data_IF_334867686247
#
_entry.id   IF_334867686247
#
_cell.length_a   1.000
_cell.length_b   1.000
_cell.length_c   1.000
_cell.angle_alpha   90.00
_cell.angle_beta   90.00
_cell.angle_gamma   90.00
#
_symmetry.space_group_name_H-M   'P 1'
#
loop_
_entity.id
_entity.type
_entity.pdbx_description
1 polymer ?
#
# COMPACT_ATOMS: atom_id res chain seq x y z
N UNK A 1 1.23 -7.71 -2.32
CA UNK A 1 1.85 -6.41 -3.14
C UNK A 1 0.87 -5.67 -3.52
N UNK A 2 0.27 -4.28 -3.40
CA UNK A 2 -0.05 -3.85 -3.74
C UNK A 2 0.35 -3.17 -4.99
N UNK A 3 -0.21 -3.76 -6.29
CA UNK A 3 -0.27 -3.71 -8.37
C UNK A 3 -1.23 -3.08 -8.91
N UNK A 4 -2.12 -2.61 -7.68
CA UNK A 4 -3.31 -2.08 -8.60
C UNK A 4 -4.13 -3.00 -9.45
N UNK A 5 -3.79 -4.45 -9.48
CA UNK A 5 -4.52 -5.34 -10.16
C UNK A 5 -6.05 -5.32 -9.38
N UNK A 6 -6.54 -5.87 -8.43
CA UNK A 6 -7.54 -5.69 -7.90
C UNK A 6 -8.24 -4.54 -7.24
N UNK A 7 -6.87 -3.40 -6.46
CA UNK A 7 -8.07 -3.03 -5.95
C UNK A 7 -9.09 -1.48 -6.92
N UNK A 8 -9.87 -1.35 -6.18
CA UNK A 8 -11.00 -0.57 -7.40
C UNK A 8 -10.55 1.01 -7.02
N UNK A 9 -10.75 1.57 -5.85
CA UNK A 9 -10.21 2.78 -5.66
C UNK A 9 -9.31 3.20 -6.33
N UNK A 10 -8.60 2.72 -7.20
CA UNK A 10 -7.51 3.18 -7.85
C UNK A 10 -7.74 3.47 -9.19
N UNK A 11 -8.86 3.38 -9.81
CA UNK A 11 -10.10 3.50 -11.00
C UNK A 11 -11.17 3.94 -10.34
N UNK A 12 -11.04 5.63 -10.63
CA UNK A 12 -12.41 6.08 -10.16
C UNK A 12 -13.29 5.90 -11.72
N UNK A 13 -14.33 6.33 -11.47
CA UNK A 13 -15.11 6.35 -12.18
C UNK A 13 -15.71 7.79 -12.62
N UNK A 14 -15.37 8.24 -13.88
CA UNK A 14 -15.70 9.97 -14.22
C UNK A 14 -17.07 10.26 -14.25
N UNK A 15 -17.82 11.52 -14.32
CA UNK A 15 -18.52 11.90 -14.74
C UNK A 15 -19.66 11.63 -16.06
N UNK A 16 -18.83 11.30 -17.34
CA UNK A 16 -19.28 10.75 -18.02
C UNK A 16 -19.29 9.45 -18.40
N UNK A 17 -19.16 8.25 -17.33
CA UNK A 17 -18.56 6.97 -17.37
C UNK A 17 -17.81 6.41 -17.35
N UNK A 18 -17.03 7.25 -18.18
CA UNK A 18 -15.41 6.86 -18.40
C UNK A 18 -14.62 6.43 -17.00
N UNK A 19 -13.80 5.49 -17.54
CA UNK A 19 -12.63 4.94 -16.13
C UNK A 19 -11.24 5.56 -15.96
N UNK A 20 -10.75 6.19 -15.30
CA UNK A 20 -9.51 6.79 -14.91
C UNK A 20 -8.29 5.86 -14.46
N UNK A 21 -7.66 5.62 -15.12
CA UNK A 21 -6.30 3.87 -15.42
C UNK A 21 -5.22 4.77 -14.76
N UNK A 22 -4.70 5.96 -14.60
CA UNK A 22 -3.68 6.54 -14.92
C UNK A 22 -2.35 6.40 -13.14
N UNK A 23 -3.73 6.17 -12.07
CA UNK A 23 -3.18 6.18 -10.73
C UNK A 23 -3.40 4.50 -10.87
N UNK A 24 -3.64 4.14 -11.19
CA UNK A 24 -3.49 2.56 -11.34
C UNK A 24 -2.17 1.82 -12.26
N UNK A 25 -1.84 2.41 -13.55
CA UNK A 25 -0.83 3.02 -13.98
C UNK A 25 0.80 2.71 -13.49
N UNK A 26 0.40 3.93 -12.60
CA UNK A 26 1.09 4.50 -11.60
C UNK A 26 1.79 3.72 -10.23
N UNK A 27 0.78 3.08 -9.96
CA UNK A 27 1.45 2.13 -9.00
C UNK A 27 1.82 0.71 -9.27
N UNK A 28 1.19 0.25 -10.24
CA UNK A 28 1.83 -0.88 -10.91
C UNK A 28 3.14 -0.42 -11.52
N UNK A 29 3.80 0.25 -12.11
CA UNK A 29 4.90 0.76 -12.51
C UNK A 29 5.84 0.84 -11.78
N UNK A 30 5.09 1.36 -10.20
CA UNK A 30 6.21 1.34 -8.98
C UNK A 30 6.24 -0.06 -8.16
N UNK A 31 5.58 -0.74 -8.46
CA UNK A 31 5.61 -2.29 -8.06
C UNK A 31 6.45 -2.91 -8.55
N UNK A 32 6.71 -2.70 -10.63
CA UNK A 32 7.20 -3.56 -11.03
C UNK A 32 9.38 -2.75 -10.50
N UNK A 33 9.19 -1.87 -10.18
CA UNK A 33 10.40 -1.12 -9.90
C UNK A 33 11.11 -2.25 -8.78
N UNK A 34 9.87 -2.15 -7.65
CA UNK A 34 10.48 -3.03 -6.46
C UNK A 34 10.41 -4.19 -6.64
N UNK A 35 9.80 -5.00 -8.05
CA UNK A 35 10.16 -6.93 -8.29
C UNK A 35 11.63 -6.84 -8.73
N UNK A 36 11.92 -5.69 -9.93
CA UNK A 36 13.35 -5.72 -10.39
C UNK A 36 14.68 -5.34 -9.47
N UNK A 37 14.12 -4.30 -8.24
CA UNK A 37 15.14 -4.30 -7.17
C UNK A 37 15.63 -5.79 -6.04
N UNK A 38 14.05 -6.23 -6.14
CA UNK A 38 14.23 -7.68 -5.16
C UNK A 38 14.74 -8.60 -5.80
N UNK A 39 14.80 -8.78 -7.59
CA UNK A 39 15.43 -10.04 -8.08
C UNK A 39 16.78 -9.47 -8.50
N UNK A 40 16.88 -8.10 -8.53
CA UNK A 40 18.37 -7.92 -8.57
C UNK A 40 19.52 -8.53 -7.21
N UNK A 41 18.68 -8.08 -6.12
CA UNK A 41 19.02 -8.45 -4.60
C UNK A 41 19.05 -10.39 -4.95
N UNK A 42 18.38 -10.95 -5.20
CA UNK A 42 18.48 -12.48 -4.97
C UNK A 42 19.48 -12.76 -5.95
N UNK A 43 19.86 -12.46 -7.14
CA UNK A 43 20.65 -12.15 -7.95
C UNK A 43 22.19 -12.14 -7.32
N UNK A 44 22.16 -11.35 -6.51
CA UNK A 44 23.24 -10.76 -5.88
C UNK A 44 23.80 -11.82 -4.23
N UNK A 45 22.71 -12.48 -4.16
CA UNK A 45 22.34 -13.25 -2.84
C UNK A 45 22.18 -12.44 -1.44
N UNK A 46 21.97 -11.17 -1.92
CA UNK A 46 21.04 -10.01 -0.66
C UNK A 46 19.98 -10.99 0.06
N UNK A 47 19.22 -11.47 -0.98
CA UNK A 47 17.95 -11.53 -0.64
C UNK A 47 17.83 -13.29 -1.09
N UNK A 48 17.25 -14.28 -0.39
CA UNK A 48 17.41 -15.59 -0.44
C UNK A 48 16.56 -16.13 -0.04
N UNK A 49 16.20 -17.72 -1.03
CA UNK A 49 15.01 -18.36 -0.47
C UNK A 49 13.38 -17.44 -1.02
N UNK A 50 13.39 -16.86 -2.77
CA UNK A 50 12.34 -15.92 -2.63
C UNK A 50 10.66 -16.41 -2.05
N UNK A 51 10.43 -17.54 -1.96
CA UNK A 51 9.31 -18.33 -1.18
C UNK A 51 9.29 -17.52 -0.11
N UNK A 52 10.14 -17.41 0.87
CA UNK A 52 10.56 -16.86 2.11
C UNK A 52 9.54 -15.45 2.12
N UNK A 53 9.85 -14.34 1.19
CA UNK A 53 9.19 -12.84 1.12
C UNK A 53 8.41 -12.88 -0.18
N UNK A 54 8.37 -13.63 -0.96
CA UNK A 54 7.11 -13.09 -2.05
C UNK A 54 6.25 -14.55 -2.53
N UNK A 55 5.51 -14.69 -3.23
CA UNK A 55 4.33 -16.04 -3.39
C UNK A 55 3.50 -15.44 -4.32
N UNK A 56 3.62 -16.29 -5.35
CA UNK A 56 2.35 -16.29 -6.08
C UNK A 56 1.10 -16.64 -5.55
N UNK A 57 0.00 -15.27 -5.16
CA UNK A 57 -1.19 -15.56 -5.66
C UNK A 57 -1.97 -14.77 -6.10
N UNK A 58 -3.01 -15.09 -6.91
CA UNK A 58 -4.31 -14.39 -7.61
C UNK A 58 -4.37 -13.37 -7.20
N UNK A 59 -4.34 -12.08 -7.86
CA UNK A 59 -5.69 -10.89 -7.25
C UNK A 59 -6.81 -10.86 -8.06
N UNK A 60 -7.68 -10.71 -7.43
CA UNK A 60 -9.25 -10.46 -8.12
C UNK A 60 -9.80 -9.02 -7.44
N UNK A 61 -10.41 -8.98 -8.13
CA UNK A 61 -11.67 -7.68 -7.85
C UNK A 61 -13.14 -8.68 -7.73
N UNK A 62 -13.94 -9.00 -6.80
CA UNK A 62 -15.20 -9.13 -6.77
C UNK A 62 -16.68 -8.20 -6.17
N UNK A 63 -17.64 -8.39 -7.12
CA UNK A 63 -18.39 -7.42 -6.87
C UNK A 63 -19.97 -7.91 -7.08
N UNK A 64 -21.12 -7.74 -6.93
CA UNK A 64 -22.50 -7.83 -6.78
C UNK A 64 -23.29 -6.85 -6.56
N UNK A 65 -24.22 -7.19 -7.89
CA UNK A 65 -25.40 -5.78 -8.08
C UNK A 65 -25.21 -5.64 -9.57
N UNK A 66 -26.16 -4.79 -10.06
CA UNK A 66 -25.90 -4.25 -11.31
C UNK A 66 -25.22 -3.25 -11.26
N UNK A 67 -24.95 -2.29 -10.63
CA UNK A 67 -24.74 -1.35 -10.82
C UNK A 67 -23.05 -1.51 -10.68
N UNK A 68 -22.28 -2.23 -9.76
CA UNK A 68 -21.12 -2.50 -9.21
C UNK A 68 -20.73 -3.28 -10.72
N UNK A 69 -21.16 -4.36 -11.16
CA UNK A 69 -21.07 -5.32 -12.56
C UNK A 69 -20.85 -4.16 -13.39
N UNK A 70 -21.42 -3.32 -13.80
CA UNK A 70 -21.27 -2.38 -14.89
C UNK A 70 -20.03 -1.57 -14.83
N UNK A 71 -19.80 -0.94 -13.66
CA UNK A 71 -18.62 -0.42 -13.24
C UNK A 71 -17.59 -1.45 -13.36
N UNK A 72 -17.27 -2.51 -13.00
CA UNK A 72 -16.12 -3.57 -13.22
C UNK A 72 -16.36 -4.08 -14.60
N UNK A 73 -16.89 -4.11 -14.85
CA UNK A 73 -16.74 -4.38 -16.61
C UNK A 73 -16.21 -2.92 -17.48
N UNK A 74 -16.52 -2.00 -17.15
CA UNK A 74 -15.95 -0.77 -17.58
C UNK A 74 -14.68 -0.88 -17.19
N UNK A 75 -13.98 -1.05 -16.42
CA UNK A 75 -12.88 -1.20 -15.38
C UNK A 75 -11.97 -1.90 -16.14
N UNK A 76 -12.23 -2.74 -16.36
CA UNK A 76 -11.67 -4.41 -16.99
C UNK A 76 -11.69 -3.78 -18.85
N UNK A 77 -12.44 -3.20 -19.27
CA UNK A 77 -12.03 -2.64 -20.42
C UNK A 77 -10.98 -1.50 -20.69
N UNK A 78 -11.07 -0.61 -19.55
CA UNK A 78 -10.18 0.56 -19.71
C UNK A 78 -8.67 0.46 -19.18
N UNK A 79 -8.73 -1.03 -18.25
CA UNK A 79 -7.42 -1.51 -18.13
C UNK A 79 -6.78 -2.27 -19.05
N UNK A 80 -7.72 -3.02 -19.87
CA UNK A 80 -6.93 -4.07 -21.00
C UNK A 80 -5.95 -2.51 -22.31
N UNK A 81 -5.86 -1.56 -22.21
CA UNK A 81 -5.49 -0.61 -23.20
C UNK A 81 -3.95 -0.64 -22.38
N UNK A 82 -3.68 -0.94 -21.23
CA UNK A 82 -2.02 -0.76 -20.72
C UNK A 82 -1.84 -2.12 -20.62
N UNK A 83 -0.75 -2.41 -21.23
CA UNK A 83 0.55 -3.41 -21.25
C UNK A 83 0.82 -4.10 -19.76
N UNK A 84 0.32 -3.06 -18.61
CA UNK A 84 0.38 -3.88 -17.20
C UNK A 84 -0.35 -4.89 -16.71
N UNK A 85 -1.43 -4.60 -17.51
CA UNK A 85 -2.73 -5.46 -17.04
C UNK A 85 -3.36 -6.42 -18.13
N UNK A 86 -2.07 -6.51 -19.32
CA UNK A 86 -2.48 -7.46 -19.92
C UNK A 86 -2.48 -8.96 -18.99
N UNK A 87 -3.66 -10.18 -19.86
CA UNK A 87 -3.96 -11.27 -18.86
C UNK A 87 -4.81 -11.28 -17.85
N UNK A 88 -5.28 -9.73 -17.23
CA UNK A 88 -6.53 -9.96 -16.78
C UNK A 88 -7.46 -11.12 -17.30
N UNK A 89 -8.18 -11.50 -16.61
CA UNK A 89 -9.53 -12.09 -16.92
C UNK A 89 -10.33 -11.60 -16.31
N UNK A 90 -11.85 -11.55 -16.78
CA UNK A 90 -13.16 -10.90 -16.45
C UNK A 90 -14.05 -12.15 -16.93
N UNK A 91 -14.90 -12.49 -15.76
CA UNK A 91 -15.98 -13.29 -15.57
C UNK A 91 -17.60 -12.83 -14.92
N UNK A 92 -18.74 -12.79 -15.30
CA UNK A 92 -19.90 -12.69 -15.00
C UNK A 92 -20.77 -14.06 -14.12
N UNK A 93 -19.41 -15.22 -14.98
CA UNK A 93 -19.69 -16.67 -14.86
C UNK A 93 -19.72 -16.94 -13.52
N UNK A 94 -21.14 -17.58 -12.65
CA UNK A 94 -20.99 -18.07 -11.17
C UNK A 94 -20.00 -19.24 -10.91
N UNK A 95 -20.04 -20.23 -12.14
CA UNK A 95 -19.53 -21.29 -12.07
C UNK A 95 -17.51 -20.90 -12.60
N UNK A 96 -17.31 -20.06 -13.23
CA UNK A 96 -16.30 -19.76 -13.44
C UNK A 96 -15.82 -18.76 -12.24
N UNK A 97 -16.24 -18.29 -11.60
CA UNK A 97 -16.28 -17.37 -10.44
C UNK A 97 -15.87 -18.11 -9.23
N UNK A 98 -17.06 -19.17 -9.14
CA UNK A 98 -16.73 -20.55 -8.01
C UNK A 98 -15.07 -20.98 -8.45
N UNK A 99 -15.25 -21.75 -9.40
CA UNK A 99 -13.71 -21.95 -9.69
C UNK A 99 -12.65 -21.26 -9.40
N UNK A 100 -12.70 -19.71 -9.57
CA UNK A 100 -11.16 -19.04 -9.52
C UNK A 100 -11.13 -18.81 -7.61
N UNK A 101 -12.63 -18.57 -6.99
CA UNK A 101 -12.62 -18.06 -5.43
C UNK A 101 -13.82 -19.44 -4.93
N UNK A 102 -13.69 -20.22 -4.28
CA UNK A 102 -15.03 -21.03 -4.30
C UNK A 102 -15.82 -20.55 -2.91
N UNK A 103 -15.33 -19.91 -1.74
CA UNK A 103 -15.15 -19.43 -0.87
C UNK A 103 -16.32 -17.63 -1.13
N UNK A 104 -16.17 -17.33 -2.16
CA UNK A 104 -17.22 -16.33 -2.33
C UNK A 104 -18.24 -16.34 -3.03
N UNK A 105 -18.29 -17.60 -3.74
CA UNK A 105 -19.81 -18.27 -4.67
C UNK A 105 -20.43 -19.17 -3.74
N UNK A 106 -20.06 -20.15 -2.72
CA UNK A 106 -20.66 -21.34 -1.74
C UNK A 106 -21.91 -20.59 -1.23
N UNK A 107 -23.06 -21.03 -1.56
CA UNK A 107 -23.88 -20.51 -0.99
C UNK A 107 -24.54 -19.40 -1.12
N UNK A 108 -23.87 -18.66 -2.67
CA UNK A 108 -24.69 -17.37 -2.57
C UNK A 108 -25.78 -17.58 -3.55
N UNK A 109 -26.68 -16.49 -3.85
CA UNK A 109 -28.06 -16.65 -4.13
C UNK A 109 -27.44 -16.97 -5.96
N UNK A 110 -28.04 -17.76 -7.00
CA UNK A 110 -27.24 -18.22 -7.97
C UNK A 110 -28.24 -16.78 -8.92
N UNK A 111 -29.06 -15.81 -8.06
CA UNK A 111 -29.47 -15.02 -9.24
C UNK A 111 -29.09 -13.43 -8.65
N UNK A 112 -27.82 -13.59 -7.98
CA UNK A 112 -27.77 -12.54 -8.02
C UNK A 112 -26.72 -11.91 -9.10
N UNK A 113 -26.36 -10.94 -9.28
CA UNK A 113 -25.69 -10.28 -10.78
C UNK A 113 -24.39 -10.29 -9.55
N UNK A 114 -23.89 -11.05 -10.27
CA UNK A 114 -22.39 -10.64 -9.82
C UNK A 114 -21.24 -10.68 -11.24
N UNK A 115 -19.78 -9.93 -10.51
CA UNK A 115 -18.73 -9.67 -11.48
C UNK A 115 -17.18 -10.20 -10.99
N UNK A 116 -16.26 -10.65 -11.50
CA UNK A 116 -15.20 -10.43 -11.22
C UNK A 116 -14.39 -10.59 -11.96
N UNK A 117 -12.59 -9.80 -11.81
CA UNK A 117 -11.89 -9.97 -12.71
C UNK A 117 -10.68 -10.89 -11.77
N UNK A 118 -9.47 -11.22 -12.56
CA UNK A 118 -8.48 -12.39 -12.27
C UNK A 118 -7.02 -12.30 -12.86
N UNK A 119 -6.03 -12.29 -12.08
CA UNK A 119 -4.74 -11.83 -12.69
C UNK A 119 -3.90 -12.99 -11.80
N UNK A 120 -3.40 -13.63 -12.43
CA UNK A 120 -2.44 -14.91 -12.08
C UNK A 120 -0.71 -14.47 -11.32
N UNK A 121 -0.65 -13.46 -12.37
CA UNK A 121 0.98 -12.60 -11.61
C UNK A 121 0.88 -11.93 -10.06
N UNK A 122 -0.65 -11.42 -9.50
CA UNK A 122 -0.81 -11.56 -8.00
C UNK A 122 0.22 -11.86 -7.37
N UNK A 123 0.97 -11.09 -6.45
CA UNK A 123 1.66 -12.05 -5.05
C UNK A 123 1.09 -11.34 -3.70
N UNK A 124 1.14 -12.32 -2.97
CA UNK A 124 1.71 -12.08 -1.38
C UNK A 124 3.30 -12.02 -1.23
N UNK A 125 3.31 -10.77 -0.19
CA UNK A 125 4.51 -10.06 -0.15
C UNK A 125 5.01 -10.11 1.45
N UNK A 126 5.85 -10.68 2.11
CA UNK A 126 6.21 -10.50 3.68
C UNK A 126 7.46 -9.94 3.69
N UNK A 127 6.94 -8.25 3.47
CA UNK A 127 7.99 -7.47 3.99
C UNK A 127 8.82 -7.45 5.25
N UNK A 128 8.71 -7.97 5.95
CA UNK A 128 9.53 -8.44 7.94
C UNK A 128 10.44 -9.03 7.01
N UNK A 129 9.96 -10.11 5.78
CA UNK A 129 11.32 -11.06 5.66
C UNK A 129 12.33 -10.38 4.93
N UNK A 130 11.62 -9.73 3.61
CA UNK A 130 12.94 -8.59 3.11
C UNK A 130 13.43 -7.85 3.84
N UNK A 131 13.14 -6.78 4.92
CA UNK A 131 13.74 -6.19 5.61
C UNK A 131 14.88 -6.45 6.60
N UNK A 132 14.10 -8.21 7.16
CA UNK A 132 15.65 -8.90 8.18
C UNK A 132 16.29 -9.49 7.28
N UNK A 133 16.35 -9.68 6.09
CA UNK A 133 17.83 -10.12 4.88
C UNK A 133 18.16 -9.09 4.26
N UNK A 134 17.57 -7.78 4.29
CA UNK A 134 18.64 -6.77 3.84
C UNK A 134 19.04 -6.17 5.25
N UNK A 135 19.07 -5.97 6.18
CA UNK A 135 19.52 -5.81 7.31
C UNK A 135 20.66 -6.45 7.88
N UNK A 136 20.54 -8.41 7.82
CA UNK A 136 21.18 -9.19 7.43
C UNK A 136 22.71 -9.23 7.02
N UNK A 137 22.19 -8.83 5.58
CA UNK A 137 23.18 -8.27 4.63
C UNK A 137 24.02 -6.72 4.69
N UNK A 138 23.65 -5.46 5.48
CA UNK A 138 24.14 -4.78 5.59
C UNK A 138 25.46 -5.09 7.01
N UNK A 139 24.59 -5.33 7.65
CA UNK A 139 25.62 -6.09 8.96
C UNK A 139 26.91 -6.54 8.87
N UNK A 140 26.30 -7.34 7.39
CA UNK A 140 27.96 -7.64 6.71
C UNK A 140 28.86 -6.69 6.54
N UNK A 141 28.82 -5.76 6.59
CA UNK A 141 29.66 -4.21 6.20
C UNK A 141 30.29 -3.55 7.05
N UNK A 142 31.63 -3.97 7.16
CA UNK A 142 32.20 -2.90 7.70
C UNK A 142 31.76 -0.98 8.42
N UNK A 143 31.10 -0.81 7.38
CA UNK A 143 30.85 0.55 7.24
C UNK A 143 29.12 0.83 7.70
N UNK A 144 28.66 -0.28 8.54
CA UNK A 144 27.06 -0.06 8.95
C UNK A 144 27.33 -0.48 10.55
N UNK A 145 26.20 0.26 10.89
CA UNK A 145 25.62 -0.24 12.49
C UNK A 145 24.49 -0.21 12.51
N UNK A 146 24.21 -1.03 13.20
CA UNK A 146 22.81 -1.21 13.51
C UNK A 146 23.13 -1.26 15.30
N UNK A 147 21.85 -0.48 15.96
CA UNK A 147 21.48 0.02 16.91
C UNK A 147 20.02 -0.45 17.40
N UNK A 148 19.74 -1.67 17.83
CA UNK A 148 18.35 -2.02 18.71
C UNK A 148 18.28 -1.69 19.66
N UNK A 149 16.61 -1.63 20.28
CA UNK A 149 16.47 -1.09 21.42
C UNK A 149 16.81 0.28 22.08
N UNK A 150 17.28 1.13 20.51
CA UNK A 150 17.88 2.13 20.18
C UNK A 150 16.24 3.40 20.23
N UNK A 151 16.26 4.32 20.60
CA UNK A 151 15.31 5.25 20.52
C UNK A 151 15.72 7.12 19.78
N UNK A 152 15.73 7.08 18.86
CA UNK A 152 15.61 8.64 18.41
C UNK A 152 14.76 9.70 19.09
N UNK A 153 15.89 10.56 20.35
CA UNK A 153 14.40 11.39 20.84
C UNK A 153 14.72 12.91 20.25
N UNK A 154 15.88 13.42 20.05
CA UNK A 154 16.00 14.70 19.39
C UNK A 154 16.94 14.74 18.21
N UNK A 155 16.49 15.73 17.15
CA UNK A 155 17.49 15.95 16.10
C UNK A 155 18.07 17.39 16.35
N UNK A 156 19.20 17.73 16.07
CA UNK A 156 19.46 19.40 16.20
C UNK A 156 20.41 19.97 14.90
N UNK A 157 20.30 20.69 14.01
CA UNK A 157 20.97 20.88 13.05
C UNK A 157 22.01 21.62 14.05
N UNK A 158 23.63 21.49 13.66
CA UNK A 158 24.80 22.62 13.93
C UNK A 158 24.57 23.65 12.42
N UNK A 159 25.96 24.10 12.43
CA UNK A 159 26.25 25.38 11.97
C UNK A 159 26.53 25.17 10.83
N UNK A 160 27.66 24.06 10.55
CA UNK A 160 27.85 23.37 9.44
C UNK A 160 26.96 22.62 8.65
N UNK A 161 25.87 22.70 9.17
CA UNK A 161 25.04 21.62 8.26
C UNK A 161 24.55 20.18 8.50
N UNK A 162 25.65 20.02 9.25
CA UNK A 162 25.33 18.75 9.92
C UNK A 162 24.35 18.95 11.40
N UNK A 163 23.88 16.98 11.38
CA UNK A 163 22.58 16.61 12.62
C UNK A 163 23.84 15.96 13.67
N UNK A 164 23.51 16.58 15.04
CA UNK A 164 23.20 15.93 16.58
C UNK A 164 21.76 15.09 16.64
N UNK A 165 22.10 13.80 16.30
CA UNK A 165 21.24 12.68 16.98
C UNK A 165 21.33 12.39 18.18
N UNK A 166 20.18 12.59 19.08
CA UNK A 166 20.29 12.30 20.39
C UNK A 166 19.40 10.79 20.34
N UNK A 167 20.41 9.76 20.55
CA UNK A 167 19.52 8.36 20.89
C UNK A 167 19.77 7.76 22.36
N UNK A 168 18.34 7.72 22.56
CA UNK A 168 18.54 6.62 24.03
C UNK A 168 18.72 5.27 24.10
N UNK A 169 18.97 4.31 24.37
CA UNK A 169 19.20 3.00 24.99
C UNK A 169 18.16 2.84 25.63
N UNK A 170 17.07 2.23 24.93
CA UNK A 170 15.92 2.00 26.53
C UNK A 170 16.20 0.49 26.96
N UNK A 171 17.34 -0.19 26.89
CA UNK A 171 17.78 -1.43 27.86
C UNK A 171 18.16 -0.52 29.41
N UNK A 172 19.08 0.61 29.25
CA UNK A 172 20.01 0.73 30.10
C UNK A 172 19.33 2.23 30.32
N UNK A 173 18.55 2.96 29.75
CA UNK A 173 18.33 4.75 29.72
C UNK A 173 19.52 5.76 29.67
N UNK A 174 20.48 5.52 29.02
CA UNK A 174 21.53 6.16 28.74
C UNK A 174 21.65 6.42 27.44
N UNK A 175 21.65 7.98 27.51
CA UNK A 175 21.84 8.67 25.86
C UNK A 175 23.25 9.53 24.78
N UNK A 176 22.92 9.36 23.97
CA UNK A 176 24.44 9.50 23.38
C UNK A 176 24.07 10.32 21.92
N UNK A 177 24.90 11.26 21.39
CA UNK A 177 24.82 11.97 20.27
C UNK A 177 24.92 11.56 19.59
N UNK A 178 24.68 11.02 17.88
CA UNK A 178 25.32 10.93 17.24
C UNK A 178 25.26 12.20 15.81
N UNK A 179 26.95 12.16 15.32
CA UNK A 179 26.58 13.33 14.47
C UNK A 179 26.92 12.48 12.80
N UNK A 180 25.85 13.41 11.90
CA UNK A 180 25.50 12.49 11.16
C UNK A 180 25.68 13.82 10.02
N UNK A 181 25.77 13.81 8.27
CA UNK A 181 25.77 14.38 7.33
C UNK A 181 24.53 14.72 6.76
N UNK A 182 24.00 13.62 6.85
CA UNK A 182 22.32 13.41 6.60
C UNK A 182 21.92 12.53 7.55
N UNK A 183 20.62 12.58 7.77
CA UNK A 183 18.96 12.19 8.48
C UNK A 183 18.38 11.19 7.54
N UNK A 184 17.89 10.44 7.20
CA UNK A 184 16.79 9.81 6.91
C UNK A 184 15.73 9.25 7.87
N UNK A 185 14.61 10.19 8.41
CA UNK A 185 13.47 9.49 8.75
C UNK A 185 13.04 9.13 8.53
N UNK A 186 12.79 7.01 8.62
CA UNK A 186 12.17 5.98 7.96
C UNK A 186 11.19 5.23 9.46
N UNK A 187 11.11 6.46 10.49
CA UNK A 187 10.04 6.04 11.59
C UNK A 187 8.75 5.51 11.44
N UNK A 188 7.81 5.05 10.91
CA UNK A 188 6.54 4.99 10.02
C UNK A 188 5.94 5.94 10.49
N UNK A 189 4.75 5.51 11.91
CA UNK A 189 4.39 6.63 12.16
C UNK A 189 4.55 7.64 13.11
N UNK A 190 5.98 7.43 13.45
CA UNK A 190 6.49 8.25 14.34
C UNK A 190 7.61 9.18 13.46
N UNK A 191 7.52 9.28 11.94
CA UNK A 191 8.03 10.35 11.30
C UNK A 191 7.81 11.40 11.38
N UNK A 192 6.45 11.74 11.51
CA UNK A 192 5.53 12.96 11.94
C UNK A 192 6.47 13.96 12.67
N UNK A 193 6.60 13.33 14.08
CA UNK A 193 6.91 13.87 15.37
C UNK A 193 8.77 14.14 15.13
N UNK A 194 9.49 13.05 14.56
CA UNK A 194 11.26 13.34 14.69
C UNK A 194 10.82 14.67 13.66
N UNK A 195 10.13 14.55 12.38
CA UNK A 195 10.65 15.55 11.63
C UNK A 195 10.20 16.80 12.23
N UNK A 196 9.23 17.30 12.82
CA UNK A 196 8.99 18.33 13.91
C UNK A 196 10.05 18.34 15.15
N UNK A 197 10.46 17.62 15.42
CA UNK A 197 11.70 17.92 16.71
C UNK A 197 12.87 18.08 15.25
N UNK A 198 12.89 18.58 14.24
CA UNK A 198 13.97 18.71 13.27
C UNK A 198 13.95 20.28 12.97
N UNK A 199 12.93 20.66 13.62
CA UNK A 199 12.97 22.36 13.28
C UNK A 199 12.68 22.83 11.98
N UNK A 200 12.70 22.00 10.95
CA UNK A 200 12.85 22.05 9.46
C UNK A 200 11.49 23.05 9.15
N UNK A 201 11.50 23.94 8.57
CA UNK A 201 10.26 24.98 8.07
C UNK A 201 9.34 23.99 7.29
N UNK A 202 10.40 23.29 6.71
CA UNK A 202 8.91 22.32 5.56
C UNK A 202 8.13 21.65 6.22
N UNK A 203 8.60 21.31 7.64
CA UNK A 203 7.83 20.11 8.49
C UNK A 203 6.77 20.93 9.39
N UNK A 204 6.55 22.30 9.09
CA UNK A 204 5.64 23.05 9.85
C UNK A 204 3.47 23.11 9.68
N UNK A 205 3.74 22.78 8.66
CA UNK A 205 2.36 22.30 7.64
C UNK A 205 1.94 20.86 7.98
N UNK A 206 2.70 19.93 7.89
CA UNK A 206 1.72 18.86 8.38
C UNK A 206 1.77 18.53 9.56
N UNK A 207 0.69 17.60 10.00
CA UNK A 207 -0.21 17.10 10.94
C UNK A 207 -0.75 15.26 10.18
N UNK A 208 -0.97 14.79 11.56
CA UNK A 208 -1.01 12.85 11.33
C UNK A 208 -2.25 12.86 12.09
N UNK A 209 -3.31 12.08 11.04
CA UNK A 209 -4.33 11.29 11.29
C UNK A 209 -4.43 9.70 11.28
N UNK A 210 -4.27 8.96 12.79
CA UNK A 210 -3.77 7.81 12.78
C UNK A 210 -5.05 6.90 12.93
N UNK A 211 -5.17 6.20 12.42
CA UNK A 211 -5.72 5.16 11.79
C UNK A 211 -5.33 3.62 11.97
N UNK A 212 -5.87 2.79 12.48
CA UNK A 212 -5.72 1.32 12.61
C UNK A 212 -6.70 0.72 12.04
N UNK A 213 -6.53 -1.23 12.14
CA UNK A 213 -7.39 -1.99 11.29
C UNK A 213 -6.73 -3.00 12.46
N UNK A 214 -8.21 -3.57 12.12
CA UNK A 214 -8.47 -5.17 12.31
C UNK A 214 -9.24 -6.23 11.07
N UNK A 215 -8.50 -7.39 11.48
CA UNK A 215 -9.15 -8.11 10.63
C UNK A 215 -9.74 -9.12 11.47
N UNK A 216 -10.77 -9.97 10.23
CA UNK A 216 -10.86 -11.34 11.07
C UNK A 216 -10.08 -12.14 10.61
N UNK A 217 -9.24 -13.62 11.37
CA UNK A 217 -8.32 -13.91 10.64
C UNK A 217 -8.63 -15.66 10.78
N UNK A 218 -8.36 -16.57 10.22
CA UNK A 218 -8.85 -18.11 9.68
C UNK A 218 -7.36 -18.55 9.45
N UNK A 219 -7.36 -19.67 10.31
CA UNK A 219 -6.40 -20.60 10.18
C UNK A 219 -6.83 -21.93 10.02
N UNK A 220 -8.07 -21.95 9.73
CA UNK A 220 -8.50 -23.59 9.38
C UNK A 220 -8.49 -24.22 8.20
N UNK A 221 -8.03 -25.14 7.94
CA UNK A 221 -7.58 -25.93 6.93
C UNK A 221 -8.57 -25.92 5.94
N UNK A 222 -9.59 -25.72 6.08
CA UNK A 222 -10.59 -26.21 5.43
C UNK A 222 -10.79 -24.68 4.48
N UNK A 223 -10.67 -23.66 5.41
CA UNK A 223 -11.10 -22.52 4.97
C UNK A 223 -9.61 -22.05 3.71
N UNK A 224 -8.63 -22.02 4.64
CA UNK A 224 -7.60 -21.88 4.26
C UNK A 224 -7.06 -22.49 2.39
N UNK A 225 -7.22 -23.91 2.58
CA UNK A 225 -7.29 -24.31 1.66
C UNK A 225 -8.24 -24.44 0.15
N UNK A 226 -8.76 -23.31 0.44
CA UNK A 226 -10.33 -23.30 -0.46
C UNK A 226 -10.12 -21.89 -0.80
N UNK A 227 -8.92 -21.00 -0.41
CA UNK A 227 -9.53 -19.44 -0.84
C UNK A 227 -7.46 -19.44 -1.09
N UNK A 228 -7.28 -19.36 -2.33
CA UNK A 228 -5.81 -19.55 -3.07
C UNK A 228 -5.73 -18.08 -3.43
N UNK A 229 -6.78 -16.73 -3.25
CA UNK A 229 -6.70 -15.37 -3.89
C UNK A 229 -6.50 -14.74 -2.82
N UNK A 230 -6.47 -13.24 -3.73
CA UNK A 230 -7.03 -12.15 -2.88
C UNK A 230 -7.72 -11.48 -3.55
N UNK A 231 -8.88 -11.74 -2.65
CA UNK A 231 -10.01 -11.03 -3.27
C UNK A 231 -10.97 -9.79 -2.54
N UNK A 232 -10.40 -8.33 -3.54
CA UNK A 232 -11.06 -7.05 -3.42
C UNK A 232 -12.47 -6.88 -4.01
N UNK A 233 -13.19 -6.48 -2.73
CA UNK A 233 -14.65 -5.30 -3.10
C UNK A 233 -14.59 -4.33 -3.45
N UNK A 234 -15.93 -3.60 -3.59
CA UNK A 234 -16.36 -2.30 -3.63
C UNK A 234 -16.27 -1.38 -2.13
N UNK A 235 -15.48 -0.08 -1.62
CA UNK A 235 -15.53 0.05 -0.73
C UNK A 235 -17.37 0.81 -0.56
N UNK A 236 -17.72 0.48 0.43
CA UNK A 236 -18.96 1.68 0.77
C UNK A 236 -19.29 2.96 0.35
N UNK A 237 -19.95 3.57 -0.29
CA UNK A 237 -20.05 4.97 -0.30
C UNK A 237 -19.85 5.90 0.81
N UNK A 238 -19.10 6.58 0.80
CA UNK A 238 -18.90 7.45 1.90
C UNK A 238 -17.02 6.82 2.51
N UNK A 239 -16.92 5.17 2.29
CA UNK A 239 -15.66 4.60 3.09
C UNK A 239 -14.29 5.35 2.36
N UNK A 240 -13.48 5.22 3.28
CA UNK A 240 -11.86 5.45 2.75
C UNK A 240 -11.70 4.56 1.90
N UNK A 241 -11.09 5.20 0.58
CA UNK A 241 -10.12 4.12 0.27
C UNK A 241 -9.38 2.62 0.84
N UNK A 242 -8.67 2.80 1.83
CA UNK A 242 -8.37 1.60 2.51
C UNK A 242 -9.09 1.10 3.69
N UNK A 243 -10.51 1.24 3.54
CA UNK A 243 -11.33 0.62 4.25
C UNK A 243 -11.96 -0.23 3.33
N UNK A 244 -11.73 -0.51 1.69
CA UNK A 244 -11.89 -1.71 1.01
C UNK A 244 -12.27 -2.86 1.42
N UNK A 245 -13.33 -3.97 1.77
CA UNK A 245 -13.16 -5.13 2.17
C UNK A 245 -12.60 -6.12 1.44
N UNK A 246 -11.76 -7.01 2.02
CA UNK A 246 -11.82 -7.83 0.95
C UNK A 246 -11.36 -8.96 1.75
N UNK A 247 -11.26 -10.42 1.62
CA UNK A 247 -10.86 -11.80 1.78
C UNK A 247 -9.44 -11.91 1.28
N UNK A 248 -7.84 -11.95 1.90
CA UNK A 248 -6.89 -12.44 1.18
C UNK A 248 -6.68 -13.49 1.90
N UNK A 249 -6.12 -14.74 0.79
CA UNK A 249 -5.02 -15.39 1.27
C UNK A 249 -3.51 -14.69 1.59
N UNK A 250 -2.97 -14.98 3.01
CA UNK A 250 -1.37 -14.72 3.43
C UNK A 250 -0.72 -15.61 3.58
N UNK A 251 0.57 -15.43 2.94
CA UNK A 251 1.71 -16.32 3.52
C UNK A 251 2.58 -15.93 4.64
N UNK A 252 2.68 -16.15 5.81
CA UNK A 252 3.06 -15.15 6.74
C UNK A 252 4.18 -16.26 7.13
N UNK A 253 5.64 -16.18 7.44
CA UNK A 253 6.88 -16.91 7.72
C UNK A 253 6.57 -18.66 7.96
N UNK A 254 6.07 -19.20 6.55
CA UNK A 254 5.50 -19.75 5.96
C UNK A 254 4.00 -20.66 6.50
N UNK A 255 3.81 -20.59 7.19
CA UNK A 255 2.42 -20.29 6.89
C UNK A 255 1.10 -19.75 6.33
N UNK A 256 0.02 -20.07 5.85
CA UNK A 256 -1.11 -19.93 5.30
C UNK A 256 -2.16 -19.59 6.26
N UNK A 257 -2.89 -18.18 5.68
CA UNK A 257 -3.74 -17.84 6.25
C UNK A 257 -4.63 -17.29 5.55
N UNK A 258 -6.31 -16.82 6.06
CA UNK A 258 -7.44 -16.61 5.34
C UNK A 258 -7.15 -15.19 6.01
N UNK A 259 -7.68 -14.09 5.42
CA UNK A 259 -7.58 -12.63 6.64
C UNK A 259 -9.10 -12.12 5.95
N UNK A 260 -9.90 -11.39 6.58
CA UNK A 260 -11.17 -10.70 6.13
C UNK A 260 -11.04 -9.23 6.83
N UNK A 261 -11.09 -8.25 6.05
CA UNK A 261 -11.44 -6.56 6.76
C UNK A 261 -10.80 -6.22 5.32
N UNK A 262 -10.00 -4.77 5.78
CA UNK A 262 -9.88 -4.40 7.43
C UNK A 262 -11.56 -4.01 7.85
N UNK A 263 -11.32 -3.81 9.06
CA UNK A 263 -12.02 -2.90 9.75
C UNK A 263 -11.33 -2.04 10.51
N UNK A 264 -12.01 -0.59 9.93
CA UNK A 264 -11.25 0.62 10.87
C UNK A 264 -11.03 1.22 12.18
N UNK A 265 -10.14 1.25 13.05
CA UNK A 265 -10.04 1.49 14.08
C UNK A 265 -9.46 2.88 14.08
N UNK A 266 -10.01 3.56 15.29
CA UNK A 266 -9.21 4.72 15.83
C UNK A 266 -8.56 4.66 17.12
N UNK A 267 -7.24 5.59 17.18
CA UNK A 267 -6.31 5.41 17.97
C UNK A 267 -5.33 7.10 17.91
N UNK A 268 -5.48 7.42 19.46
CA UNK A 268 -4.44 8.33 18.99
C UNK A 268 -2.82 8.41 18.89
N UNK A 269 -2.67 7.17 18.93
CA UNK A 269 -1.12 6.20 18.61
C UNK A 269 -1.41 6.47 17.29
N UNK A 270 0.24 6.95 17.11
CA UNK A 270 0.84 6.77 15.88
C UNK A 270 1.87 5.24 15.65
N UNK A 271 1.78 4.64 16.45
CA UNK A 271 2.64 3.02 16.16
C UNK A 271 1.56 2.19 17.24
N UNK A 272 1.77 1.12 16.67
CA UNK A 272 0.81 -0.19 17.38
C UNK A 272 1.68 -0.03 18.89
N UNK A 273 2.73 -0.01 19.35
CA UNK A 273 3.65 0.22 20.72
C UNK A 273 3.79 1.76 20.65
N UNK A 274 2.85 2.68 20.55
CA UNK A 274 3.16 3.93 20.53
C UNK A 274 2.53 4.15 22.10
N UNK A 275 2.51 5.85 22.12
CA UNK A 275 2.02 6.46 23.27
C UNK A 275 0.24 7.28 22.74
N UNK A 276 -0.31 6.75 23.41
CA UNK A 276 -1.87 7.80 23.51
C UNK A 276 -1.84 9.19 23.21
N UNK A 277 -0.67 9.84 23.96
CA UNK A 277 -0.19 11.22 23.56
C UNK A 277 0.52 11.21 22.33
N UNK A 278 0.46 10.68 21.32
CA UNK A 278 1.51 11.19 20.09
C UNK A 278 0.57 11.78 19.13
N UNK A 279 -0.99 11.43 19.61
CA UNK A 279 -1.10 12.85 18.59
C UNK A 279 -1.60 14.22 19.08
N UNK A 280 -1.74 14.37 20.40
CA UNK A 280 -2.11 15.34 21.23
C UNK A 280 -0.15 16.04 21.15
N UNK A 281 0.75 14.98 21.22
CA UNK A 281 2.53 15.87 21.44
C UNK A 281 2.58 16.71 19.77
N UNK A 282 1.92 16.12 18.70
CA UNK A 282 2.53 16.04 17.43
C UNK A 282 1.26 17.86 16.97
N UNK A 283 0.46 17.71 17.48
CA UNK A 283 -0.40 18.95 17.16
C UNK A 283 -0.07 20.28 17.80
N UNK A 284 0.51 20.98 16.73
CA UNK A 284 1.18 22.58 16.88
C UNK A 284 0.25 23.59 16.61
N UNK A 285 0.74 24.81 16.92
CA UNK A 285 -0.32 26.13 16.47
C UNK A 285 -0.64 26.16 15.10
N UNK A 286 0.72 25.74 14.47
CA UNK A 286 0.71 25.53 12.62
C UNK A 286 -0.27 24.91 11.84
N UNK A 287 -0.45 23.27 12.50
CA UNK A 287 -1.19 22.40 12.06
C UNK A 287 -2.67 22.14 12.53
N UNK A 288 -3.05 22.53 13.56
CA UNK A 288 -4.35 22.66 14.68
C UNK A 288 -5.21 22.96 13.31
N UNK A 289 -4.99 24.35 12.62
CA UNK A 289 -6.26 24.61 11.98
C UNK A 289 -6.69 23.63 10.63
N UNK A 290 -5.26 23.12 10.18
CA UNK A 290 -5.67 22.30 9.14
C UNK A 290 -6.37 21.47 9.36
N UNK A 291 -5.66 20.21 10.66
CA UNK A 291 -6.81 19.19 11.16
C UNK A 291 -7.99 19.36 11.79
N UNK A 292 -8.54 20.84 11.93
CA UNK A 292 -9.94 21.05 11.91
C UNK A 292 -10.53 21.27 10.34
N UNK A 293 -9.95 22.13 9.81
CA UNK A 293 -10.45 22.11 8.28
C UNK A 293 -10.62 20.67 7.58
N UNK A 294 -9.92 19.68 8.07
CA UNK A 294 -9.72 18.27 7.23
C UNK A 294 -11.24 17.52 8.10
N UNK A 295 -11.39 17.75 9.33
CA UNK A 295 -12.30 17.45 10.22
C UNK A 295 -13.38 17.56 9.78
N UNK A 296 -13.71 19.07 9.44
CA UNK A 296 -14.76 19.83 8.92
C UNK A 296 -15.29 19.25 7.34
N UNK A 297 -14.47 19.03 6.48
CA UNK A 297 -14.55 19.07 5.15
C UNK A 297 -14.64 17.53 4.76
N UNK A 298 -14.19 16.29 5.59
CA UNK A 298 -14.35 15.28 5.50
C UNK A 298 -15.35 14.18 6.80
N UNK A 299 -16.33 15.11 7.24
CA UNK A 299 -17.38 14.82 8.13
C UNK A 299 -17.87 13.13 7.94
N UNK A 300 -18.33 12.85 6.72
CA UNK A 300 -18.64 11.99 6.44
C UNK A 300 -17.23 10.62 6.57
N UNK A 301 -16.13 10.92 6.68
CA UNK A 301 -15.30 10.06 7.06
C UNK A 301 -14.82 9.98 8.40
N UNK A 302 -15.45 11.14 9.11
CA UNK A 302 -15.70 11.04 10.42
C UNK A 302 -16.40 9.81 10.82
N UNK A 303 -17.83 10.69 10.68
CA UNK A 303 -18.84 9.44 11.14
C UNK A 303 -18.62 7.84 10.66
N UNK A 304 -18.51 7.17 9.82
CA UNK A 304 -17.52 6.08 8.83
C UNK A 304 -16.51 5.41 10.11
N UNK A 305 -15.68 6.40 10.46
CA UNK A 305 -15.04 6.18 11.14
C UNK A 305 -15.65 5.57 12.78
N UNK A 306 -16.16 6.33 13.12
CA UNK A 306 -17.32 6.00 14.77
C UNK A 306 -18.12 4.83 14.21
N UNK A 307 -18.47 4.57 13.08
CA UNK A 307 -19.60 3.74 12.78
C UNK A 307 -18.61 2.56 12.97
N UNK A 308 -17.59 2.09 12.68
CA UNK A 308 -16.20 1.46 12.30
C UNK A 308 -16.16 1.06 13.46
N UNK A 309 -15.68 1.56 14.78
CA UNK A 309 -15.20 1.65 16.09
C UNK A 309 -16.51 0.95 17.24
N UNK A 310 -17.92 0.89 16.77
CA UNK A 310 -19.09 0.90 17.00
C UNK A 310 -19.66 -0.45 16.87
N UNK A 311 -18.64 -1.19 15.66
CA UNK A 311 -18.73 -2.49 15.33
C UNK A 311 -19.21 -3.70 16.47
N UNK A 312 -19.54 -4.64 16.54
CA UNK A 312 -19.92 -5.23 17.50
C UNK A 312 -18.87 -6.60 16.73
N UNK A 313 -18.70 -7.39 17.24
CA UNK A 313 -17.86 -9.21 16.89
C UNK A 313 -19.16 -9.23 15.60
N UNK A 314 -20.24 -9.72 16.02
CA UNK A 314 -21.64 -9.82 15.36
C UNK A 314 -21.71 -8.94 13.85
N UNK A 315 -21.22 -7.92 13.97
CA UNK A 315 -21.52 -6.92 12.70
C UNK A 315 -20.73 -7.33 11.45
N UNK A 316 -18.72 -7.58 12.66
CA UNK A 316 -18.12 -8.01 11.98
C UNK A 316 -17.93 -9.40 11.15
N UNK A 317 -19.29 -10.30 12.00
CA UNK A 317 -19.13 -11.38 10.93
C UNK A 317 -20.28 -11.28 10.10
N UNK A 318 -20.91 -10.73 10.10
CA UNK A 318 -21.87 -10.71 9.07
C UNK A 318 -21.30 -9.83 7.79
N UNK A 319 -20.69 -8.33 8.15
CA UNK A 319 -19.80 -8.41 6.96
C UNK A 319 -18.76 -9.55 6.57
N UNK A 320 -18.04 -10.30 6.96
CA UNK A 320 -17.73 -11.49 6.34
C UNK A 320 -18.11 -12.41 5.49
N UNK A 321 -19.62 -12.82 6.08
CA UNK A 321 -20.83 -13.64 5.33
C UNK A 321 -21.16 -13.11 4.05
N UNK A 322 -21.07 -11.65 3.78
CA UNK A 322 -21.56 -10.72 3.08
C UNK A 322 -20.24 -11.47 1.93
N UNK A 323 -18.74 -11.55 1.65
CA UNK A 323 -18.19 -12.46 0.55
C UNK A 323 -18.54 -14.05 0.97
N UNK A 324 -18.12 -14.35 2.19
CA UNK A 324 -18.23 -15.92 2.00
C UNK A 324 -19.48 -16.39 2.91
N UNK A 325 -20.43 -16.66 2.39
CA UNK A 325 -21.98 -16.81 2.91
C UNK A 325 -22.00 -17.89 3.72
N UNK A 326 -21.27 -18.93 3.49
CA UNK A 326 -20.94 -20.04 4.57
C UNK A 326 -19.99 -19.89 5.53
N UNK A 327 -19.24 -19.01 6.02
CA UNK A 327 -18.41 -18.78 6.95
C UNK A 327 -19.05 -19.55 8.32
N UNK A 328 -18.31 -19.85 8.84
CA UNK A 328 -18.68 -20.43 10.42
C UNK A 328 -18.08 -19.71 11.43
N UNK A 329 -18.60 -18.89 12.56
CA UNK A 329 -17.75 -17.83 13.67
C UNK A 329 -16.74 -18.51 14.28
N UNK A 330 -16.82 -19.95 14.50
CA UNK A 330 -15.77 -20.48 15.30
C UNK A 330 -14.48 -20.29 14.55
N UNK A 331 -14.47 -20.61 13.50
CA UNK A 331 -13.20 -20.42 12.36
C UNK A 331 -12.70 -19.24 12.02
N UNK A 332 -12.53 -18.49 12.66
CA UNK A 332 -12.27 -16.87 12.90
C UNK A 332 -12.02 -16.29 14.24
N UNK A 333 -11.15 -15.88 14.31
CA UNK A 333 -10.47 -14.62 15.43
C UNK A 333 -10.22 -12.83 14.85
N UNK A 334 -10.45 -12.62 15.92
CA UNK A 334 -10.40 -11.07 15.62
C UNK A 334 -8.69 -10.73 15.54
N UNK A 335 -7.75 -10.52 15.00
CA UNK A 335 -6.57 -9.83 15.05
C UNK A 335 -6.34 -8.28 14.39
N UNK A 336 -5.48 -7.68 15.72
CA UNK A 336 -5.29 -6.27 16.05
C UNK A 336 -3.90 -6.15 14.45
N UNK A 337 -4.07 -5.63 13.47
CA UNK A 337 -3.10 -5.15 12.69
C UNK A 337 -2.53 -4.09 13.20
N UNK A 338 -1.51 -3.07 12.52
CA UNK A 338 -0.69 -1.79 12.36
C UNK A 338 -1.50 -0.88 12.41
N UNK A 339 -0.75 0.60 13.30
CA UNK A 339 -1.33 1.62 12.71
C UNK A 339 -0.90 2.10 11.61
N UNK A 340 -1.61 3.31 11.16
CA UNK A 340 -1.35 4.06 10.01
C UNK A 340 -1.35 5.54 10.28
N UNK A 341 -0.40 6.74 9.81
CA UNK A 341 -1.19 7.86 10.18
C UNK A 341 -0.97 8.27 8.74
N UNK A 342 -1.82 9.17 8.06
CA UNK A 342 -2.46 9.45 7.13
C UNK A 342 -1.70 11.17 7.17
N UNK A 343 -1.36 11.70 6.19
CA UNK A 343 -1.28 13.26 6.47
C UNK A 343 -2.00 13.87 6.14
N UNK A 344 -2.27 15.18 6.45
CA UNK A 344 -2.88 16.09 6.69
C UNK A 344 -1.76 17.28 6.33
N UNK A 345 -2.12 17.75 5.22
CA UNK A 345 -1.26 19.25 5.31
C UNK A 345 -2.08 19.97 4.98
N UNK A 346 -1.30 21.55 5.78
CA UNK A 346 -2.12 22.86 5.16
C UNK A 346 -2.27 23.09 3.41
N UNK A 347 -3.52 23.44 3.05
CA UNK A 347 -3.68 24.26 1.72
C UNK A 347 -3.77 25.51 1.71
N UNK A 348 -3.83 25.87 0.73
CA UNK A 348 -4.12 27.82 0.70
C UNK A 348 -5.53 27.86 0.08
N UNK A 349 -6.39 27.19 -0.52
CA UNK A 349 -7.78 27.33 -0.97
C UNK A 349 -8.38 26.55 0.35
N UNK A 350 -8.39 25.30 0.81
CA UNK A 350 -9.29 24.38 2.01
C UNK A 350 -8.22 24.53 2.63
N UNK A 351 -7.49 25.48 3.50
CA UNK A 351 -6.87 25.12 4.71
C UNK A 351 -6.20 24.05 4.89
N UNK A 352 -7.08 22.72 5.02
CA UNK A 352 -5.98 21.98 4.96
C UNK A 352 -6.61 20.47 4.01
N UNK A 353 -5.80 19.91 4.04
CA UNK A 353 -5.84 18.65 2.91
C UNK A 353 -5.69 17.49 3.22
N UNK A 354 -6.66 16.05 3.83
CA UNK A 354 -5.83 14.85 3.81
C UNK A 354 -5.17 14.19 2.58
N UNK A 355 -4.06 13.57 2.74
CA UNK A 355 -3.30 12.88 1.73
C UNK A 355 -3.37 11.84 1.78
N UNK A 356 -4.13 10.87 0.78
CA UNK A 356 -3.42 9.04 1.22
C UNK A 356 -2.32 9.06 0.31
N UNK A 357 -1.28 8.67 0.78
CA UNK A 357 -0.17 7.46 0.02
C UNK A 357 1.01 8.00 1.58
N UNK A 358 2.27 8.09 0.41
CA UNK A 358 3.23 8.70 1.00
C UNK A 358 3.66 9.73 0.23
N UNK A 359 4.74 11.12 1.11
CA UNK A 359 5.33 11.81 0.90
C UNK A 359 7.03 12.11 1.39
N UNK A 360 7.69 12.06 0.54
CA UNK A 360 9.32 12.17 0.88
C UNK A 360 8.83 13.92 1.20
N UNK A 361 9.49 14.35 2.49
CA UNK A 361 9.64 16.12 3.33
C UNK A 361 10.93 15.81 3.75
N UNK A 362 11.57 16.84 2.75
CA UNK A 362 13.00 17.24 3.01
C UNK A 362 13.44 18.88 2.68
N UNK A 363 14.70 19.10 3.65
CA UNK A 363 14.75 20.47 3.86
C UNK A 363 15.34 21.01 2.40
N UNK A 364 15.71 22.25 2.15
CA UNK A 364 16.14 22.88 0.85
C UNK A 364 17.61 22.53 0.84
N UNK A 365 18.67 21.98 2.11
CA UNK A 365 20.23 21.45 1.84
C UNK A 365 20.03 20.62 1.66
N UNK A 366 19.01 19.68 1.65
CA UNK A 366 19.36 18.17 1.57
C UNK A 366 20.01 17.09 2.25
N UNK A 367 19.97 17.69 3.70
CA UNK A 367 20.69 17.40 4.45
C UNK A 367 19.51 16.29 5.46
N UNK A 368 18.49 16.54 5.22
CA UNK A 368 17.58 15.35 6.34
C UNK A 368 16.50 15.29 5.32
N UNK A 369 15.73 13.69 5.52
CA UNK A 369 14.51 13.90 4.69
C UNK A 369 13.67 13.01 5.88
N UNK A 370 11.89 12.86 5.44
CA UNK A 370 11.37 12.23 6.14
C UNK A 370 10.49 11.61 5.45
N UNK A 371 10.54 9.79 5.31
CA UNK A 371 9.21 9.48 4.78
C UNK A 371 7.85 9.73 5.37
N UNK A 372 6.87 10.10 5.23
CA UNK A 372 5.65 10.12 5.73
C UNK A 372 4.71 9.34 5.07
N UNK A 373 3.22 8.79 5.56
CA UNK A 373 2.45 8.84 5.05
C UNK A 373 1.99 7.10 5.19
N UNK A 374 1.30 6.53 4.51
CA UNK A 374 1.13 5.16 4.55
C UNK A 374 1.41 4.47 3.22
N UNK A 375 0.13 2.90 3.21
CA UNK A 375 0.01 2.43 1.53
C UNK A 375 -0.69 3.91 0.66
N UNK A 376 0.52 2.94 -0.29
CA UNK A 376 1.41 1.65 -0.88
C UNK A 376 2.80 0.94 -0.48
N UNK A 377 3.09 2.31 0.62
CA UNK A 377 4.23 2.53 0.70
C UNK A 377 5.70 1.38 0.79
N UNK A 378 5.00 0.39 0.89
CA UNK A 378 6.22 -1.13 1.21
C UNK A 378 6.20 -1.57 -0.08
N UNK A 379 4.75 -1.69 -1.27
CA UNK A 379 5.18 -1.94 -1.80
C UNK A 379 5.79 -1.59 -3.17
N UNK A 380 5.77 0.12 -2.83
CA UNK A 380 6.43 1.28 -3.59
C UNK A 380 7.78 1.49 -2.80
N UNK A 381 8.66 0.75 -1.78
CA UNK A 381 9.21 1.30 -1.14
C UNK A 381 10.92 1.40 -2.24
N UNK A 382 11.43 0.60 -3.43
CA UNK A 382 12.06 0.97 -4.16
C UNK A 382 12.48 2.34 -4.88
N UNK A 383 11.21 2.92 -5.54
CA UNK A 383 11.02 3.71 -6.42
C UNK A 383 11.28 5.04 -5.20
N UNK A 384 10.50 4.93 -4.16
CA UNK A 384 10.27 5.97 -3.62
C UNK A 384 11.82 6.44 -3.15
N UNK A 385 12.82 5.41 -2.91
CA UNK A 385 14.17 5.73 -2.49
C UNK A 385 14.98 5.90 -4.05
N UNK A 386 14.60 5.53 -4.74
CA UNK A 386 15.25 6.42 -6.44
C UNK A 386 14.75 7.33 -6.08
N UNK A 387 13.34 7.96 -6.32
CA UNK A 387 13.13 9.52 -6.00
C UNK A 387 13.94 10.61 -4.93
N UNK A 388 13.97 9.09 -3.54
CA UNK A 388 14.99 10.12 -2.82
C UNK A 388 16.41 10.60 -3.24
N UNK A 389 16.86 9.51 -3.71
CA UNK A 389 18.87 9.70 -4.18
C UNK A 389 18.60 10.80 -4.95
N UNK A 390 17.88 10.67 -6.36
CA UNK A 390 17.92 11.64 -6.80
C UNK A 390 17.14 13.16 -6.58
N UNK A 391 16.54 13.42 -5.92
CA UNK A 391 16.23 14.65 -4.64
C UNK A 391 17.55 15.20 -4.13
N UNK A 392 18.20 14.31 -3.31
CA UNK A 392 19.17 14.47 -1.68
C UNK A 392 20.85 14.22 -2.51
N UNK A 393 20.89 13.27 -3.62
CA UNK A 393 22.01 13.20 -4.14
C UNK A 393 22.02 13.66 -5.73
N UNK A 394 21.61 14.55 -6.34
CA UNK A 394 21.29 14.42 -7.76
C UNK A 394 22.16 14.62 -8.66
N UNK A 395 23.84 15.36 -7.92
CA UNK A 395 25.10 15.40 -8.61
C UNK A 395 25.56 14.54 -8.98
N UNK A 396 24.99 13.52 -7.91
CA UNK A 396 26.11 12.05 -7.92
C UNK A 396 25.06 11.07 -9.04
N UNK A 397 23.68 10.85 -8.64
CA UNK A 397 22.66 10.15 -9.46
C UNK A 397 22.87 10.69 -10.46
N UNK A 398 23.09 11.66 -11.12
CA UNK A 398 23.47 12.18 -12.92
C UNK A 398 24.83 11.75 -13.45
N UNK A 399 25.57 11.41 -12.26
CA UNK A 399 26.94 10.73 -13.61
C UNK A 399 26.47 9.32 -14.00
N UNK A 400 27.51 9.14 -14.92
CA UNK A 400 27.60 7.68 -15.87
C UNK A 400 27.84 6.62 -15.10
N UNK A 401 28.31 6.42 -14.26
CA UNK A 401 28.48 5.51 -12.81
C UNK A 401 27.40 5.20 -12.33
N UNK A 402 26.93 5.94 -11.62
CA UNK A 402 25.43 5.90 -11.08
C UNK A 402 24.61 5.80 -11.85
N UNK A 403 24.35 5.95 -13.08
CA UNK A 403 23.46 6.11 -14.18
C UNK A 403 23.30 4.56 -14.46
N UNK A 404 24.51 3.69 -15.01
CA UNK A 404 24.35 2.59 -15.31
C UNK A 404 24.19 1.68 -14.22
N UNK A 405 24.95 1.67 -12.95
CA UNK A 405 24.71 1.28 -11.66
C UNK A 405 22.89 0.53 -10.82
N UNK A 406 22.36 1.95 -11.02
CA UNK A 406 20.91 2.27 -11.11
C UNK A 406 20.05 1.43 -11.88
N UNK A 407 20.51 1.39 -13.47
CA UNK A 407 20.33 0.73 -14.83
C UNK A 407 20.01 -0.29 -14.11
N UNK A 408 21.60 -1.02 -13.82
CA UNK A 408 21.67 -2.41 -13.55
C UNK A 408 20.82 -3.34 -12.42
N UNK A 409 20.30 -2.47 -11.36
CA UNK A 409 19.71 -2.51 -10.40
C UNK A 409 18.19 -2.95 -10.57
N UNK A 410 17.71 -1.79 -11.44
CA UNK A 410 16.90 -1.70 -11.81
C UNK A 410 16.22 -1.51 -13.54
N UNK A 411 16.32 -2.36 -14.25
CA UNK A 411 16.41 -1.78 -15.81
C UNK A 411 15.42 -1.70 -16.64
N UNK A 412 14.14 -1.17 -16.18
CA UNK A 412 13.14 -0.27 -16.19
C UNK A 412 13.62 1.14 -15.43
N UNK A 413 14.83 1.54 -14.81
CA UNK A 413 14.43 3.16 -14.14
C UNK A 413 15.48 3.71 -15.26
N UNK A 414 14.08 5.33 -15.35
CA UNK A 414 14.23 6.36 -16.38
C UNK A 414 13.25 5.92 -17.73
N UNK A 415 12.58 4.90 -17.10
CA UNK A 415 11.44 4.50 -18.26
C UNK A 415 10.31 4.14 -17.98
N UNK A 416 9.23 4.03 -18.98
CA UNK A 416 8.21 3.39 -18.32
C UNK A 416 7.62 2.32 -19.07
N UNK A 417 7.25 1.30 -18.26
CA UNK A 417 6.69 -0.29 -19.05
C UNK A 417 5.38 0.08 -19.94
N UNK A 418 5.02 1.02 -19.25
CA UNK A 418 3.33 1.13 -19.52
C UNK A 418 3.49 1.61 -21.47
N UNK A 419 2.74 1.15 -22.25
CA UNK A 419 2.72 1.83 -23.46
C UNK A 419 3.36 0.67 -24.14
N UNK A 420 4.42 -0.03 -23.84
CA UNK A 420 5.57 -1.22 -24.21
C UNK A 420 5.37 -2.31 -24.01
N UNK A 421 4.74 -2.78 -24.80
CA UNK A 421 4.45 -4.43 -24.65
C UNK A 421 5.73 -5.23 -24.20
N UNK A 422 6.13 -5.16 -25.36
CA UNK A 422 8.27 -6.18 -25.16
C UNK A 422 8.34 -5.79 -23.96
N UNK A 423 8.85 -4.52 -23.60
CA UNK A 423 9.31 -4.71 -22.99
C UNK A 423 8.31 -4.68 -21.11
N UNK A 424 7.68 -4.34 -20.85
CA UNK A 424 6.69 -5.08 -19.81
C UNK A 424 6.83 -6.69 -19.95
N UNK A 425 6.61 -7.53 -21.19
CA UNK A 425 6.86 -8.99 -21.43
C UNK A 425 8.08 -9.26 -20.60
N UNK A 426 9.53 -8.72 -20.96
CA UNK A 426 10.53 -9.03 -20.46
C UNK A 426 10.90 -8.87 -19.11
N UNK A 427 10.46 -7.89 -18.90
CA UNK A 427 10.53 -7.33 -17.32
C UNK A 427 10.01 -8.49 -16.09
N UNK A 428 8.80 -8.69 -16.82
CA UNK A 428 7.77 -9.49 -15.65
C UNK A 428 8.10 -11.29 -15.99
N UNK A 429 8.86 -11.22 -17.05
CA UNK A 429 9.18 -12.87 -17.27
C UNK A 429 10.69 -12.86 -16.18
N UNK A 430 11.57 -12.20 -16.79
CA UNK A 430 12.93 -11.93 -16.09
C UNK A 430 12.30 -12.04 -14.42
N UNK A 431 11.60 -10.78 -13.75
CA UNK A 431 11.60 -10.83 -12.45
C UNK A 431 10.72 -12.16 -12.18
N UNK A 432 9.67 -13.23 -12.82
CA UNK A 432 9.33 -13.45 -12.54
C UNK A 432 10.03 -15.24 -12.12
N UNK A 433 10.97 -15.33 -13.22
CA UNK A 433 12.03 -16.22 -13.39
C UNK A 433 13.09 -16.10 -11.62
N UNK A 434 13.65 -15.18 -11.48
CA UNK A 434 14.46 -14.59 -10.40
C UNK A 434 13.67 -14.95 -8.81
N UNK A 435 12.89 -14.77 -9.54
CA UNK A 435 11.84 -14.90 -7.84
C UNK A 435 10.86 -16.02 -7.68
N UNK A 436 10.98 -16.82 -8.67
CA UNK A 436 10.31 -18.44 -8.57
C UNK A 436 8.54 -17.60 -8.66
N UNK A 437 8.61 -17.24 -8.88
CA UNK A 437 7.09 -16.89 -9.41
C UNK A 437 6.24 -17.45 -10.54
N UNK A 438 4.94 -17.08 -10.64
CA UNK A 438 4.34 -18.07 -11.49
C UNK A 438 3.92 -16.81 -12.78
N UNK A 439 4.42 -17.27 -14.13
CA UNK A 439 4.36 -15.93 -14.97
C UNK A 439 3.64 -16.86 -16.45
N UNK A 440 2.68 -16.98 -17.10
CA UNK A 440 2.01 -17.39 -18.07
C UNK A 440 2.02 -16.24 -19.16
N UNK A 441 2.63 -15.96 -20.41
CA UNK A 441 3.04 -15.10 -20.83
C UNK A 441 1.25 -14.70 -21.51
N UNK A 442 0.76 -13.52 -21.32
CA UNK A 442 -0.93 -13.18 -21.96
C UNK A 442 -0.77 -13.63 -23.67
N UNK A 443 -1.64 -14.39 -23.71
CA UNK A 443 -2.44 -14.44 -25.29
C UNK A 443 -3.08 -13.55 -25.88
N UNK A 444 -2.73 -13.20 -27.43
CA UNK A 444 -3.03 -11.77 -27.95
C UNK A 444 -4.41 -11.71 -27.54
N UNK A 445 -4.81 -10.30 -27.44
CA UNK A 445 -6.77 -10.05 -26.77
C UNK A 445 -8.00 -10.88 -27.38
N UNK A 446 -8.22 -11.98 -27.74
CA UNK A 446 -9.28 -12.01 -27.83
C UNK A 446 -10.15 -10.60 -28.31
N UNK A 447 -10.48 -10.45 -29.45
CA UNK A 447 -11.40 -9.08 -29.47
C UNK A 447 -12.99 -9.19 -28.83
N UNK A 448 -12.97 -8.46 -27.52
CA UNK A 448 -13.85 -8.34 -26.44
C UNK A 448 -14.88 -7.08 -27.00
N UNK A 449 -15.89 -7.45 -26.85
CA UNK A 449 -17.27 -6.92 -27.28
C UNK A 449 -17.62 -5.30 -26.77
N UNK A 450 -17.39 -4.22 -27.42
CA UNK A 450 -17.76 -2.74 -27.13
C UNK A 450 -18.66 -2.70 -25.87
N UNK A 451 -18.64 -2.28 -24.98
CA UNK A 451 -19.58 -2.14 -24.11
C UNK A 451 -20.23 -1.26 -24.29
N UNK A 452 -21.99 -1.39 -24.64
CA UNK A 452 -22.57 0.00 -24.79
C UNK A 452 -22.99 1.01 -23.47
N UNK A 453 -22.43 1.63 -23.31
CA UNK A 453 -22.51 2.74 -21.82
C UNK A 453 -23.84 3.54 -21.58
N UNK A 454 -24.36 3.02 -20.64
CA UNK A 454 -25.74 4.28 -20.42
C UNK A 454 -25.15 5.47 -19.36
N UNK A 455 -25.37 6.22 -19.69
CA UNK A 455 -24.84 7.23 -18.80
C UNK A 455 -25.53 6.78 -17.25
N UNK A 456 -24.72 7.12 -15.45
CA UNK A 456 -24.94 7.38 -14.78
C UNK A 456 -25.05 8.22 -13.52
N UNK A 457 -26.21 8.49 -12.65
CA UNK A 457 -25.98 9.44 -11.93
C UNK A 457 -24.64 9.73 -11.18
N UNK A 458 -23.90 10.74 -11.31
CA UNK A 458 -22.69 11.38 -10.11
C UNK A 458 -22.92 11.00 -9.31
N UNK A 459 -22.11 9.63 -8.39
CA UNK A 459 -22.02 9.50 -7.00
C UNK A 459 -20.88 10.37 -6.58
N UNK A 460 -21.26 11.93 -5.97
CA UNK A 460 -20.49 12.42 -5.42
C UNK A 460 -19.40 12.26 -5.00
N UNK A 461 -18.09 12.15 -5.63
CA UNK A 461 -16.76 11.57 -4.38
C UNK A 461 -16.34 12.12 -3.31
N UNK A 462 -15.78 11.59 -2.33
CA UNK A 462 -14.91 12.66 -1.90
C UNK A 462 -13.86 12.53 -2.69
N UNK A 463 -13.79 14.10 -3.92
CA UNK A 463 -13.11 13.94 -4.61
C UNK A 463 -12.00 14.68 -5.24
N UNK A 464 -12.07 15.32 -4.15
CA UNK A 464 -10.70 16.15 -3.40
C UNK A 464 -9.93 15.56 -2.56
N UNK A 465 -9.50 14.08 -2.73
CA UNK A 465 -8.25 13.71 -2.38
C UNK A 465 -7.32 14.08 -3.31
N UNK A 466 -6.53 14.89 -3.77
CA UNK A 466 -5.51 15.20 -4.77
C UNK A 466 -4.27 13.93 -4.34
N UNK A 467 -3.81 13.23 -5.30
CA UNK A 467 -2.52 12.95 -5.00
C UNK A 467 -1.49 13.48 -4.43
#
# INVERSE_FOLDING_TARGET
GHSALMELNYTPQNADGSISIEKAVAINEAFQISRQFWAHQVERGVLRTPRSFINTVPHMSFVWGEDNVNFLRARYAALQQSSLFRGMRYSEDHAQIKEWAPLVMEGRDPQQKVAATRTEIGTDVNYGEITRQLIASLQKKSNFSLQLSSEVRALKRNDNNTWTVTVADLKNGTAQNIRAKFVFIGAGGAALKLLQESGIPEAKDYAGFPVGGQFLVSENPDVVNHHLAKVYGKASVGAPPMSVPHIDTRVLDGKRVVLFGPFATFSTKFLKNGSLWDLMSSTTTSNVMPMMHVGLDNFDLVKYLVSQVMLSEEDRFEALKEYYPQAKKEDWRLWQAGQRVQIIKRDAEKGGVLRLGTEVVSDQQGTIAALLGASPGASTAAPIMLDLLEKVFGDRVSSPQWQATLKAIVPSYGRKLNGDVAATERELQYTSEVLGLKYDKPQAADSTPKPQLKPQPVQKEVADIAL
#
